data_IF_076881636510
#
_entry.id   IF_076881636510
#
_cell.length_a   1.000
_cell.length_b   1.000
_cell.length_c   1.000
_cell.angle_alpha   90.00
_cell.angle_beta   90.00
_cell.angle_gamma   90.00
#
_symmetry.space_group_name_H-M   'P 1'
#
loop_
_entity.id
_entity.type
_entity.pdbx_description
1 polymer ?
#
# COMPACT_ATOMS: atom_id res chain seq x y z
N UNK A 1 0.37 18.04 2.56
CA UNK A 1 0.23 17.35 1.60
C UNK A 1 1.25 16.27 2.31
N UNK A 2 2.11 15.99 2.85
CA UNK A 2 2.85 14.88 3.07
C UNK A 2 2.63 13.44 3.46
N UNK A 3 1.56 13.61 4.30
CA UNK A 3 0.83 12.49 4.60
C UNK A 3 0.37 11.89 3.46
N UNK A 4 -0.12 12.80 2.33
CA UNK A 4 -1.07 11.85 1.39
C UNK A 4 -0.30 11.38 0.16
N UNK A 5 1.01 12.15 -0.03
CA UNK A 5 2.05 11.50 -0.78
C UNK A 5 2.69 10.21 0.33
N UNK A 6 3.20 10.33 1.13
CA UNK A 6 3.71 8.72 1.72
C UNK A 6 2.80 7.81 1.62
N UNK A 7 0.84 8.25 1.47
CA UNK A 7 0.21 7.13 1.83
C UNK A 7 -0.14 6.78 0.00
N UNK A 8 -0.05 7.68 -0.84
CA UNK A 8 0.15 7.24 -2.50
C UNK A 8 1.53 6.43 -2.77
N UNK A 9 2.53 6.87 -2.12
CA UNK A 9 3.93 5.85 -2.48
C UNK A 9 3.77 4.58 -1.59
N UNK A 10 3.35 4.38 -0.22
CA UNK A 10 2.94 2.90 0.37
C UNK A 10 2.08 1.86 -0.74
N UNK A 11 0.99 2.79 -1.30
CA UNK A 11 -0.52 2.17 -1.94
C UNK A 11 0.21 1.66 -3.21
N UNK A 12 1.38 2.57 -4.29
CA UNK A 12 1.66 2.24 -5.43
C UNK A 12 2.80 1.30 -5.41
N UNK A 13 3.74 1.40 -4.40
CA UNK A 13 4.58 0.36 -4.01
C UNK A 13 4.54 -0.95 -3.84
N UNK A 14 2.73 -0.97 -2.73
CA UNK A 14 2.65 -2.06 -2.71
C UNK A 14 1.98 -2.85 -4.56
N UNK A 15 1.38 -2.23 -4.82
CA UNK A 15 0.44 -2.72 -6.24
C UNK A 15 2.03 -3.11 -6.93
N UNK A 16 2.89 -2.58 -7.22
CA UNK A 16 3.76 -2.81 -8.28
C UNK A 16 4.48 -4.00 -7.59
N UNK A 17 4.67 -4.14 -6.29
CA UNK A 17 5.42 -5.37 -5.36
C UNK A 17 4.56 -6.54 -5.79
N UNK A 18 3.51 -6.30 -5.72
CA UNK A 18 2.35 -7.48 -5.61
C UNK A 18 2.15 -7.87 -7.06
N UNK A 19 1.98 -6.80 -7.82
CA UNK A 19 2.23 -7.16 -9.49
C UNK A 19 3.26 -8.10 -10.17
N UNK A 20 4.62 -7.75 -9.39
CA UNK A 20 5.62 -9.02 -9.61
C UNK A 20 5.88 -9.97 -8.87
N UNK A 21 5.14 -10.19 -7.51
CA UNK A 21 5.21 -11.03 -6.55
C UNK A 21 5.19 -12.47 -7.19
N UNK A 22 5.67 -13.62 -6.83
CA UNK A 22 6.10 -14.85 -7.30
C UNK A 22 5.54 -15.57 -5.92
N UNK A 23 4.65 -16.20 -6.01
CA UNK A 23 4.68 -16.74 -4.14
C UNK A 23 4.68 -18.29 -4.22
N UNK A 24 5.47 -19.06 -5.29
CA UNK A 24 4.96 -20.44 -5.65
C UNK A 24 6.08 -21.49 -5.23
N UNK A 25 7.19 -20.43 -4.81
CA UNK A 25 8.32 -21.30 -4.29
C UNK A 25 9.23 -20.26 -2.95
N UNK A 26 8.31 -20.61 -1.77
CA UNK A 26 8.54 -19.78 -0.63
C UNK A 26 9.79 -20.26 0.21
N UNK A 27 10.76 -21.40 0.00
CA UNK A 27 11.55 -22.55 0.69
C UNK A 27 12.73 -21.74 -0.30
N UNK A 28 12.74 -21.81 -1.62
CA UNK A 28 13.91 -21.47 -2.43
C UNK A 28 13.88 -19.60 -2.81
N UNK A 29 12.76 -19.64 -3.14
CA UNK A 29 12.16 -18.28 -3.38
C UNK A 29 11.78 -17.08 -2.51
N UNK A 30 11.73 -17.54 -1.37
CA UNK A 30 11.16 -16.37 -0.48
C UNK A 30 11.53 -14.51 -0.78
N UNK A 31 10.65 -14.11 0.09
CA UNK A 31 10.14 -12.48 -0.67
C UNK A 31 11.42 -11.84 -0.32
N UNK A 32 12.38 -11.82 0.20
CA UNK A 32 13.60 -11.11 0.67
C UNK A 32 14.33 -11.73 -0.83
N UNK A 33 14.45 -12.52 -1.16
CA UNK A 33 15.19 -13.01 -2.42
C UNK A 33 14.96 -12.28 -3.25
N UNK A 34 13.59 -12.03 -3.69
CA UNK A 34 12.70 -10.87 -4.87
C UNK A 34 12.66 -9.49 -4.50
N UNK A 35 13.65 -9.07 -3.28
CA UNK A 35 13.68 -7.44 -3.13
C UNK A 35 12.24 -6.85 -2.97
N UNK A 36 11.23 -7.92 -2.00
CA UNK A 36 10.09 -6.89 -1.54
C UNK A 36 10.20 -6.32 -0.53
N UNK A 37 9.84 -5.15 -0.69
CA UNK A 37 9.98 -4.04 0.33
C UNK A 37 8.88 -3.71 1.36
N UNK A 38 7.62 -3.67 0.86
CA UNK A 38 6.27 -3.22 1.83
C UNK A 38 5.27 -4.28 1.88
N UNK A 39 5.59 -5.66 1.06
CA UNK A 39 4.56 -6.64 1.34
C UNK A 39 5.43 -7.41 2.30
N UNK A 40 6.59 -7.51 3.21
CA UNK A 40 7.28 -8.26 4.04
C UNK A 40 5.96 -7.63 5.96
N UNK A 41 6.62 -6.35 5.62
CA UNK A 41 5.61 -5.69 6.74
C UNK A 41 4.17 -5.56 6.38
N UNK A 42 3.60 -5.98 5.34
CA UNK A 42 2.22 -6.04 5.73
C UNK A 42 2.03 -7.87 6.14
N UNK A 43 3.19 -8.46 5.87
CA UNK A 43 2.48 -10.16 6.37
C UNK A 43 2.82 -10.02 7.66
N UNK A 44 3.53 -8.97 8.32
CA UNK A 44 3.74 -9.14 9.71
C UNK A 44 2.23 -8.90 10.44
N UNK A 45 1.58 -7.95 9.75
CA UNK A 45 0.48 -7.54 10.27
C UNK A 45 -0.64 -8.36 10.30
N UNK A 46 -1.11 -9.93 10.32
CA UNK A 46 -1.97 -10.79 9.82
C UNK A 46 -2.59 -10.31 8.39
N UNK A 47 -2.06 -9.34 7.56
CA UNK A 47 -2.90 -9.68 6.73
C UNK A 47 -3.18 -10.60 5.71
N UNK A 48 -4.18 -11.40 5.39
CA UNK A 48 -4.28 -12.79 4.87
C UNK A 48 -4.41 -12.40 3.19
N UNK A 49 -4.55 -13.71 2.32
CA UNK A 49 -4.36 -13.19 0.82
C UNK A 49 -5.81 -13.14 0.66
N UNK A 50 -6.54 -13.05 1.72
CA UNK A 50 -8.42 -12.78 1.41
C UNK A 50 -9.05 -12.21 2.38
N UNK A 51 -10.33 -11.81 1.83
CA UNK A 51 -10.80 -10.93 3.01
C UNK A 51 -10.92 -9.33 2.69
N UNK A 52 -11.65 -8.31 3.82
CA UNK A 52 -11.52 -6.82 3.39
C UNK A 52 -10.02 -6.68 3.92
N UNK A 53 -9.37 -7.25 4.37
CA UNK A 53 -8.00 -6.85 5.09
C UNK A 53 -7.07 -7.35 4.08
N UNK A 54 -6.92 -8.44 3.02
CA UNK A 54 -6.30 -8.71 1.98
C UNK A 54 -5.25 -7.28 1.33
N UNK A 55 -4.15 -7.92 0.97
CA UNK A 55 -2.86 -7.34 0.28
C UNK A 55 -3.91 -5.97 -0.78
N UNK A 56 -4.47 -6.60 -1.74
CA UNK A 56 -5.61 -6.01 -2.21
C UNK A 56 -6.43 -4.59 -1.54
N UNK A 57 -7.07 -5.20 -0.53
CA UNK A 57 -7.75 -4.24 0.08
C UNK A 57 -6.78 -3.17 1.26
N UNK A 58 -5.94 -3.80 1.64
CA UNK A 58 -4.90 -2.84 2.06
C UNK A 58 -4.19 -1.46 1.14
N UNK A 59 -3.80 -2.48 -0.24
CA UNK A 59 -3.42 -1.08 -1.34
C UNK A 59 -4.73 -0.12 -1.78
N UNK A 60 -5.86 -0.99 -1.97
CA UNK A 60 -7.69 0.18 -1.94
C UNK A 60 -7.33 0.89 -0.74
N UNK A 61 -7.56 1.16 0.46
CA UNK A 61 -7.67 1.84 1.21
C UNK A 61 -6.23 2.80 1.38
N UNK A 62 -5.05 2.22 0.82
CA UNK A 62 -3.78 3.19 1.20
C UNK A 62 -4.36 4.33 -0.25
N UNK A 63 -4.69 3.90 -1.61
CA UNK A 63 -5.07 4.89 -2.41
C UNK A 63 -6.22 5.76 -2.23
N UNK A 64 -7.26 5.29 -1.74
CA UNK A 64 -8.29 5.93 -1.31
C UNK A 64 -8.19 6.98 -0.41
N UNK A 65 -7.37 6.33 1.02
CA UNK A 65 -7.03 7.59 1.78
C UNK A 65 -6.17 8.62 1.39
N UNK A 66 -4.88 8.72 0.13
CA UNK A 66 -4.30 9.61 -0.49
C UNK A 66 -5.27 10.00 -1.24
N UNK A 67 -6.15 10.25 -1.90
CA UNK A 67 -7.12 10.74 -2.65
C UNK A 67 -8.09 11.81 -1.64
N UNK A 68 -8.47 11.28 -0.51
CA UNK A 68 -9.52 11.68 -0.15
C UNK A 68 -8.13 13.29 0.94
N UNK A 69 -6.98 12.75 1.53
CA UNK A 69 -6.36 14.02 1.96
C UNK A 69 -5.58 15.08 1.19
N UNK A 70 -6.05 14.39 0.15
CA UNK A 70 -5.44 14.97 -0.73
C UNK A 70 -6.84 16.62 -1.31
N UNK A 71 -7.49 16.08 -1.76
CA UNK A 71 -9.03 16.95 -1.79
C UNK A 71 -9.36 17.76 -0.38
N UNK A 72 -9.23 16.50 0.74
CA UNK A 72 -9.41 17.82 1.88
C UNK A 72 -8.84 18.58 2.29
N UNK A 73 -7.46 18.63 1.73
CA UNK A 73 -6.33 19.70 2.26
C UNK A 73 -6.67 20.77 1.29
N UNK A 74 -7.18 20.47 -0.45
CA UNK A 74 -7.26 21.33 -1.20
C UNK A 74 -8.55 22.38 -0.91
N UNK A 75 -9.33 22.06 -0.07
CA UNK A 75 -10.98 21.98 0.17
C UNK A 75 -10.76 23.62 1.52
N UNK A 76 -9.64 22.94 2.67
CA UNK A 76 -9.79 23.48 4.03
C UNK A 76 -8.44 24.67 3.91
N UNK A 77 -7.42 24.25 2.94
CA UNK A 77 -6.45 25.02 2.27
C UNK A 77 -6.76 26.63 1.76
N UNK A 78 -8.26 26.37 1.07
CA UNK A 78 -8.69 27.33 0.44
C UNK A 78 -10.03 27.96 1.18
N UNK A 79 -10.15 27.61 2.12
CA UNK A 79 -11.54 27.96 3.25
C UNK A 79 -10.64 28.96 3.90
N UNK A 80 -9.56 29.55 3.75
CA UNK A 80 -8.78 30.05 5.41
C UNK A 80 -7.93 30.78 4.49
N UNK A 81 -8.18 31.19 2.82
CA UNK A 81 -7.15 32.58 2.08
C UNK A 81 -7.97 32.73 1.64
#
# INVERSE_FOLDING_TARGET
MHTALVSGWVGSMSLYELAIFYPSDPVLDPMWRHGMFVIPFMTRGTITISGIWSYEGVVGAHIVFSGLCFSWLSDIGSIWI
#
